data_IF_027254616446
#
_entry.id   IF_027254616446
#
_cell.length_a   1.000
_cell.length_b   1.000
_cell.length_c   1.000
_cell.angle_alpha   90.00
_cell.angle_beta   90.00
_cell.angle_gamma   90.00
#
_symmetry.space_group_name_H-M   'P 1'
#
loop_
_entity.id
_entity.type
_entity.pdbx_description
1 polymer ?
#
# COMPACT_ATOMS: atom_id res chain seq x y z
N UNK A 1 25.01 -30.80 -0.08
CA UNK A 1 24.41 -29.43 0.04
C UNK A 1 23.52 -28.94 -0.87
N UNK A 2 23.58 -29.74 -2.56
CA UNK A 2 22.58 -29.82 -3.16
C UNK A 2 21.18 -29.97 -2.88
N UNK A 3 21.22 -31.39 -2.53
CA UNK A 3 19.57 -32.12 -1.49
C UNK A 3 19.58 -31.40 -0.88
N UNK A 4 20.12 -30.93 0.26
CA UNK A 4 19.45 -29.86 1.49
C UNK A 4 18.81 -28.54 0.86
N UNK A 5 19.49 -27.89 0.19
CA UNK A 5 18.78 -26.90 -0.86
C UNK A 5 17.60 -27.31 -1.16
N UNK A 6 17.11 -28.46 -2.08
CA UNK A 6 16.10 -29.20 -2.55
C UNK A 6 14.83 -29.28 -1.77
N UNK A 7 15.26 -30.28 -0.62
CA UNK A 7 14.85 -30.65 0.47
C UNK A 7 13.73 -29.19 1.00
N UNK A 8 14.84 -27.95 1.21
CA UNK A 8 14.72 -27.11 1.58
C UNK A 8 13.44 -25.98 0.68
N UNK A 9 13.45 -26.18 -0.16
CA UNK A 9 12.56 -25.57 -1.33
C UNK A 9 11.23 -26.15 -1.49
N UNK A 10 11.29 -27.64 -1.08
CA UNK A 10 10.06 -28.24 -0.94
C UNK A 10 8.99 -28.11 0.19
N UNK A 11 10.48 -28.23 1.73
CA UNK A 11 9.13 -27.54 2.28
C UNK A 11 8.69 -26.27 2.24
N UNK A 12 9.68 -25.21 2.11
CA UNK A 12 9.34 -23.75 2.01
C UNK A 12 7.66 -23.78 1.00
N UNK A 13 8.02 -24.69 -0.40
CA UNK A 13 7.01 -24.77 -1.14
C UNK A 13 5.44 -25.67 -0.19
N UNK A 14 5.88 -26.41 0.74
CA UNK A 14 4.64 -27.03 1.30
C UNK A 14 3.84 -25.74 2.34
N UNK A 15 4.86 -24.97 2.97
CA UNK A 15 4.35 -23.56 3.71
C UNK A 15 3.67 -22.72 3.36
N UNK A 16 3.96 -22.69 1.66
CA UNK A 16 3.82 -21.72 1.20
C UNK A 16 2.02 -21.85 0.88
N UNK A 17 1.98 -23.05 0.36
CA UNK A 17 0.41 -23.70 0.67
C UNK A 17 -0.17 -23.79 1.79
N UNK A 18 -0.04 -23.06 2.93
CA UNK A 18 -0.43 -23.31 4.44
C UNK A 18 -1.10 -21.71 4.14
N UNK A 19 -0.58 -20.91 4.00
CA UNK A 19 -0.90 -19.17 3.50
C UNK A 19 -2.22 -19.04 2.61
N UNK A 20 -3.19 -19.00 3.76
CA UNK A 20 -4.35 -18.45 3.17
C UNK A 20 -4.54 -16.97 2.74
N UNK A 21 -3.85 -16.90 1.44
CA UNK A 21 -3.98 -15.78 0.45
C UNK A 21 -5.54 -15.59 0.34
N UNK A 22 -5.53 -13.94 0.60
CA UNK A 22 -6.97 -13.37 -0.05
C UNK A 22 -7.28 -13.64 -1.29
N UNK A 23 -9.07 -14.05 -0.78
CA UNK A 23 -9.75 -13.78 -2.19
C UNK A 23 -9.50 -12.82 -3.46
N UNK A 24 -9.66 -13.36 -4.60
CA UNK A 24 -9.43 -12.20 -5.63
C UNK A 24 -10.56 -10.94 -5.45
N UNK A 25 -11.64 -10.97 -4.50
CA UNK A 25 -12.14 -10.25 -4.40
C UNK A 25 -12.33 -9.14 -3.56
N UNK A 26 -11.63 -9.75 -1.71
CA UNK A 26 -11.06 -9.05 -1.04
C UNK A 26 -9.75 -8.13 -1.26
N UNK A 27 -9.06 -8.83 -2.33
CA UNK A 27 -7.70 -7.66 -2.47
C UNK A 27 -8.16 -6.45 -3.77
N UNK A 28 -9.46 -6.65 -3.95
CA UNK A 28 -9.81 -5.53 -5.03
C UNK A 28 -10.53 -4.68 -4.31
N UNK A 29 -11.49 -5.09 -3.15
CA UNK A 29 -12.37 -4.55 -2.24
C UNK A 29 -11.16 -3.45 -1.56
N UNK A 30 -10.73 -4.05 -1.00
CA UNK A 30 -9.16 -3.79 -0.04
C UNK A 30 -8.57 -2.42 -1.21
N UNK A 31 -8.21 -2.64 -2.00
CA UNK A 31 -7.10 -1.78 -3.25
C UNK A 31 -8.28 -0.56 -3.07
N UNK A 32 -9.65 -1.07 -3.89
CA UNK A 32 -10.35 0.35 -3.95
C UNK A 32 -10.50 1.46 -2.77
N UNK A 33 -11.01 0.95 -1.46
CA UNK A 33 -10.41 1.48 -0.20
C UNK A 33 -9.72 2.02 -0.15
N UNK A 34 -7.91 1.88 -0.10
CA UNK A 34 -7.07 2.59 -0.58
C UNK A 34 -6.91 3.83 -1.00
N UNK A 35 -7.37 3.35 -2.56
CA UNK A 35 -7.67 4.43 -3.68
C UNK A 35 -8.39 5.53 -3.09
N UNK A 36 -9.56 5.18 -2.62
CA UNK A 36 -10.35 6.24 -2.06
C UNK A 36 -9.97 7.42 -1.34
N UNK A 37 -9.49 6.43 0.13
CA UNK A 37 -8.74 7.42 0.63
C UNK A 37 -7.63 8.35 0.22
N UNK A 38 -6.66 7.41 -0.39
CA UNK A 38 -5.31 8.54 -1.18
C UNK A 38 -6.11 9.86 -1.79
N UNK A 39 -7.11 9.60 -2.55
CA UNK A 39 -8.01 10.73 -2.96
C UNK A 39 -8.26 11.27 -1.66
N UNK A 40 -8.95 11.02 -1.05
CA UNK A 40 -9.52 12.19 0.00
C UNK A 40 -8.26 12.37 0.58
N UNK A 41 -7.40 12.02 1.03
CA UNK A 41 -6.27 12.47 1.59
C UNK A 41 -5.56 13.74 0.72
N UNK A 42 -4.82 13.71 -0.52
CA UNK A 42 -4.47 14.10 -1.90
C UNK A 42 -5.09 15.47 -1.75
N UNK A 43 -6.48 15.55 -2.04
CA UNK A 43 -7.24 16.90 -2.41
C UNK A 43 -7.30 17.48 -0.80
N UNK A 44 -7.16 17.04 0.37
CA UNK A 44 -6.71 18.02 1.66
C UNK A 44 -5.32 18.18 1.53
N UNK A 45 -4.48 17.54 1.62
CA UNK A 45 -2.97 18.18 1.63
C UNK A 45 -2.90 19.02 0.39
N UNK A 46 -3.32 18.90 -0.88
CA UNK A 46 -3.90 20.13 -1.97
C UNK A 46 -4.18 21.61 -1.37
N UNK A 47 -5.37 21.56 -0.92
CA UNK A 47 -6.08 22.79 -0.10
C UNK A 47 -5.36 23.16 0.95
N UNK A 48 -4.41 22.34 1.85
CA UNK A 48 -3.68 23.06 2.62
C UNK A 48 -2.45 23.59 2.03
N UNK A 49 -1.87 23.24 0.89
CA UNK A 49 -0.70 23.75 0.62
C UNK A 49 -0.83 24.76 -0.14
N UNK A 50 -1.87 25.00 -0.73
CA UNK A 50 -2.49 26.17 -1.52
C UNK A 50 -2.69 26.90 -0.43
N UNK A 51 -3.72 26.97 0.79
CA UNK A 51 -3.81 27.90 1.91
C UNK A 51 -2.50 28.76 2.40
N UNK A 52 -1.49 27.62 2.64
CA UNK A 52 -0.48 27.91 3.32
C UNK A 52 0.60 28.73 2.23
N UNK A 53 0.52 28.49 1.02
CA UNK A 53 0.80 29.17 0.16
C UNK A 53 0.51 30.39 0.32
N UNK A 54 -0.55 30.59 0.17
CA UNK A 54 -1.32 32.23 -0.05
C UNK A 54 -0.69 32.75 1.44
N UNK A 55 -0.68 32.23 2.27
CA UNK A 55 -0.71 32.72 3.94
C UNK A 55 1.09 33.25 4.10
N UNK A 56 1.81 32.20 3.70
CA UNK A 56 3.12 33.01 3.28
C UNK A 56 3.42 33.85 2.50
N UNK A 57 2.79 33.81 1.18
CA UNK A 57 2.88 35.07 0.18
C UNK A 57 2.11 36.38 0.68
N UNK A 58 1.18 36.07 1.37
CA UNK A 58 0.48 37.86 2.12
C UNK A 58 1.77 38.03 3.42
N UNK A 59 2.19 37.17 3.98
CA UNK A 59 3.24 37.44 5.25
C UNK A 59 4.38 38.29 4.47
N UNK A 60 5.03 37.30 3.88
CA UNK A 60 6.33 37.80 2.94
C UNK A 60 6.44 39.61 2.20
N UNK A 61 4.89 39.31 1.64
CA UNK A 61 4.69 40.73 0.87
C UNK A 61 3.68 41.90 1.82
#
# INVERSE_FOLDING_TARGET
MIEKIKEFFKEVRGEIKRITFPSKEETFNSTVVVVVIVVIVSVFLSVADIGLTKAVKFIIK
#
